data_IF_469334525417
#
_entry.id   IF_469334525417
#
_cell.length_a   1.000
_cell.length_b   1.000
_cell.length_c   1.000
_cell.angle_alpha   90.00
_cell.angle_beta   90.00
_cell.angle_gamma   90.00
#
_symmetry.space_group_name_H-M   'P 1'
#
loop_
_entity.id
_entity.type
_entity.pdbx_description
1 polymer ?
#
# COMPACT_ATOMS: atom_id res chain seq x y z
N UNK A 1 -7.68 -13.53 -27.51
CA UNK A 1 -8.76 -13.46 -26.43
C UNK A 1 -10.23 -13.39 -27.39
N UNK A 2 -10.77 -14.32 -26.03
CA UNK A 2 -11.96 -14.42 -26.76
C UNK A 2 -12.82 -13.53 -25.46
N UNK A 3 -12.51 -12.37 -24.50
CA UNK A 3 -12.89 -12.33 -23.01
C UNK A 3 -12.04 -11.50 -22.32
N UNK A 4 -12.27 -10.23 -21.61
CA UNK A 4 -11.71 -9.56 -20.73
C UNK A 4 -12.52 -9.30 -19.53
N UNK A 5 -12.06 -9.67 -18.53
CA UNK A 5 -13.27 -9.02 -17.05
C UNK A 5 -12.31 -8.50 -16.35
N UNK A 6 -12.67 -7.32 -16.03
CA UNK A 6 -12.14 -5.99 -15.17
C UNK A 6 -12.38 -6.50 -14.02
N UNK A 7 -11.72 -6.45 -12.87
CA UNK A 7 -12.11 -6.47 -11.75
C UNK A 7 -12.51 -4.93 -11.08
N UNK A 8 -13.09 -4.93 -10.33
CA UNK A 8 -13.58 -3.64 -8.91
C UNK A 8 -13.89 -4.32 -8.19
N UNK A 9 -13.40 -3.88 -6.84
CA UNK A 9 -12.53 -2.42 -6.99
C UNK A 9 -10.92 -2.43 -7.61
N UNK A 10 -10.83 -1.33 -8.12
CA UNK A 10 -8.86 -1.83 -8.78
C UNK A 10 -8.98 -0.66 -8.57
N UNK A 11 -7.25 0.13 -8.97
CA UNK A 11 -7.28 1.34 -9.03
C UNK A 11 -7.00 2.10 -7.62
N UNK A 12 -6.80 3.23 -7.40
CA UNK A 12 -6.63 4.68 -6.60
C UNK A 12 -7.61 4.09 -4.94
N UNK A 13 -7.08 3.29 -4.03
CA UNK A 13 -7.80 3.47 -3.17
C UNK A 13 -7.51 4.89 -2.16
N UNK A 14 -8.71 5.01 -0.96
CA UNK A 14 -8.82 6.57 -0.57
C UNK A 14 -7.64 6.84 -0.41
N UNK A 15 -6.80 5.77 0.54
CA UNK A 15 -5.05 6.42 0.98
C UNK A 15 -4.13 7.14 0.85
N UNK A 16 -4.19 6.58 -1.15
CA UNK A 16 -3.39 6.81 -2.22
C UNK A 16 -3.88 8.07 -2.73
N UNK A 17 -4.93 8.09 -2.80
CA UNK A 17 -5.65 9.30 -3.87
C UNK A 17 -5.67 10.10 -2.62
N UNK A 18 -5.89 10.51 -1.27
CA UNK A 18 -5.62 11.50 -0.17
C UNK A 18 -4.25 11.57 -0.09
N UNK A 19 -2.97 10.75 -0.47
CA UNK A 19 -1.76 11.79 -0.32
C UNK A 19 -1.33 12.20 -1.86
N UNK A 20 -1.62 11.51 -2.69
CA UNK A 20 -1.63 12.47 -3.98
C UNK A 20 -2.61 13.78 -3.94
N UNK A 21 -3.42 14.13 -3.47
CA UNK A 21 -4.35 15.23 -3.23
C UNK A 21 -3.28 16.18 -2.50
N UNK A 22 -2.95 15.48 -1.44
CA UNK A 22 -1.72 16.70 -0.25
C UNK A 22 -0.54 17.25 -1.30
N UNK A 23 0.14 15.70 -1.82
CA UNK A 23 1.29 16.83 -2.93
C UNK A 23 0.81 18.16 -3.83
N UNK A 24 -0.40 17.78 -4.32
CA UNK A 24 -0.73 18.36 -5.29
C UNK A 24 -1.04 20.05 -4.90
N UNK A 25 -1.93 19.92 -3.48
CA UNK A 25 -1.84 20.78 -2.82
C UNK A 25 -0.46 22.04 -2.11
N UNK A 26 0.41 20.92 -1.64
CA UNK A 26 1.36 21.34 -1.16
C UNK A 26 2.10 22.59 -2.63
N UNK A 27 2.15 21.77 -3.77
CA UNK A 27 2.80 22.30 -4.82
C UNK A 27 2.07 23.99 -4.91
N UNK A 28 0.59 23.38 -4.88
CA UNK A 28 -0.06 24.80 -5.20
C UNK A 28 -0.08 25.85 -3.91
N UNK A 29 0.60 25.36 -2.86
CA UNK A 29 0.75 26.43 -1.54
C UNK A 29 2.45 27.03 -1.54
N UNK A 30 3.06 25.86 -1.74
CA UNK A 30 4.31 26.20 -1.77
C UNK A 30 5.27 26.69 -3.38
N UNK A 31 4.33 25.97 -4.15
CA UNK A 31 5.12 26.13 -5.15
C UNK A 31 6.39 24.97 -5.53
N UNK A 32 7.37 25.04 -6.32
CA UNK A 32 8.13 23.81 -6.86
C UNK A 32 9.85 24.53 -5.86
N UNK A 33 10.53 23.76 -5.34
CA UNK A 33 10.56 22.85 -4.91
C UNK A 33 9.46 22.10 -3.67
N UNK A 34 8.71 21.17 -3.96
CA UNK A 34 7.89 20.74 -2.58
C UNK A 34 9.07 19.20 -2.15
N UNK A 35 9.45 18.56 -1.44
CA UNK A 35 10.32 17.91 -1.22
C UNK A 35 9.28 16.48 -0.57
N UNK A 36 9.47 15.41 -0.99
CA UNK A 36 8.43 14.43 -0.35
C UNK A 36 9.81 13.01 0.20
N UNK A 37 9.12 12.39 1.35
CA UNK A 37 10.22 11.40 1.91
C UNK A 37 9.77 10.37 1.75
N UNK A 38 10.60 9.20 0.90
CA UNK A 38 10.18 8.17 0.17
C UNK A 38 9.28 8.54 -1.00
N UNK A 39 8.48 7.13 -1.79
CA UNK A 39 7.94 7.59 -2.55
C UNK A 39 6.39 7.72 -1.96
N UNK A 40 6.01 8.83 -2.60
CA UNK A 40 4.36 8.77 -1.95
C UNK A 40 3.64 7.82 -1.83
N UNK A 41 3.56 7.07 -2.90
CA UNK A 41 3.41 5.97 -2.49
C UNK A 41 3.61 5.38 -3.57
N UNK A 42 3.87 3.53 -3.82
CA UNK A 42 4.70 2.89 -4.40
C UNK A 42 4.45 2.31 -6.01
N UNK A 43 4.79 3.41 -6.76
CA UNK A 43 4.28 3.31 -8.23
C UNK A 43 5.17 4.38 -9.19
N UNK A 44 6.05 3.94 -9.89
CA UNK A 44 7.10 4.61 -10.24
C UNK A 44 6.41 5.68 -11.36
N UNK A 45 5.13 4.94 -11.94
CA UNK A 45 4.63 6.21 -13.00
C UNK A 45 4.11 7.67 -12.26
N UNK A 46 3.41 7.49 -11.12
CA UNK A 46 3.34 8.43 -10.07
C UNK A 46 4.22 9.57 -9.45
N UNK A 47 5.47 8.50 -9.19
CA UNK A 47 6.51 9.25 -8.53
C UNK A 47 6.85 10.44 -9.85
N UNK A 48 7.56 9.63 -10.96
CA UNK A 48 7.94 10.62 -11.85
C UNK A 48 7.08 11.73 -12.19
N UNK A 49 5.82 11.45 -12.80
CA UNK A 49 4.67 12.71 -12.80
C UNK A 49 4.66 13.57 -12.19
N UNK A 50 5.04 13.31 -10.38
CA UNK A 50 5.00 14.59 -9.75
C UNK A 50 6.94 15.40 -9.75
N UNK A 51 7.73 14.44 -10.12
CA UNK A 51 9.19 14.88 -10.54
C UNK A 51 9.61 16.00 -12.02
N UNK A 52 8.38 15.71 -12.70
CA UNK A 52 8.61 16.67 -13.92
C UNK A 52 7.51 18.00 -13.58
N UNK A 53 6.69 17.51 -12.67
CA UNK A 53 6.21 19.02 -11.53
C UNK A 53 7.22 19.68 -11.00
N UNK A 54 8.22 19.34 -10.10
CA UNK A 54 9.54 20.13 -9.65
C UNK A 54 8.86 19.38 -8.09
N UNK A 55 8.29 18.19 -7.66
CA UNK A 55 8.66 16.97 -6.49
C UNK A 55 9.96 16.58 -6.65
N UNK A 56 10.64 16.89 -5.51
CA UNK A 56 12.08 16.14 -5.25
C UNK A 56 12.08 15.06 -3.98
N UNK A 57 11.86 14.09 -4.56
CA UNK A 57 11.91 12.91 -3.82
C UNK A 57 13.15 12.12 -2.88
N UNK A 58 12.91 12.44 -1.65
CA UNK A 58 14.63 12.14 -0.82
C UNK A 58 14.46 10.69 0.00
N UNK A 59 15.27 10.01 0.59
CA UNK A 59 15.34 9.15 1.34
C UNK A 59 15.60 9.80 2.53
N UNK A 60 16.35 10.47 3.39
CA UNK A 60 16.96 11.09 4.36
C UNK A 60 16.04 12.03 4.33
N UNK A 61 15.93 13.02 5.79
CA UNK A 61 15.15 14.00 5.87
C UNK A 61 16.35 15.53 5.60
N UNK A 62 18.05 14.78 5.76
CA UNK A 62 18.81 15.49 5.91
C UNK A 62 18.86 15.97 4.59
N UNK A 63 18.67 15.66 3.56
CA UNK A 63 18.43 16.00 2.01
C UNK A 63 18.03 16.76 2.09
N UNK A 64 17.34 17.12 2.69
CA UNK A 64 15.89 18.41 2.74
C UNK A 64 16.07 19.47 3.26
N UNK A 65 16.76 20.84 2.49
CA UNK A 65 17.31 22.43 2.88
C UNK A 65 16.54 22.45 3.81
N UNK A 66 17.11 23.65 4.86
CA UNK A 66 16.51 24.01 6.06
C UNK A 66 15.15 24.78 5.52
N UNK A 67 14.38 24.58 6.55
CA UNK A 67 12.96 25.58 6.30
C UNK A 67 11.64 25.29 5.06
N UNK A 68 12.42 24.08 4.21
CA UNK A 68 11.73 23.82 2.97
C UNK A 68 10.35 23.15 3.20
N UNK A 69 8.90 23.21 2.28
CA UNK A 69 8.05 21.94 2.45
C UNK A 69 8.49 20.23 2.74
N UNK A 70 8.15 19.69 3.27
CA UNK A 70 8.31 18.43 3.34
C UNK A 70 7.06 17.40 3.79
N UNK A 71 6.49 16.37 2.56
CA UNK A 71 6.19 15.65 2.63
C UNK A 71 5.98 14.41 3.03
N UNK A 72 5.53 13.62 4.41
CA UNK A 72 5.79 12.84 4.81
C UNK A 72 4.60 11.40 3.95
N UNK A 73 5.13 9.86 2.83
CA UNK A 73 4.31 9.76 2.24
C UNK A 73 3.27 8.90 3.12
N UNK A 74 2.44 8.37 2.44
CA UNK A 74 1.42 7.75 2.56
C UNK A 74 1.93 6.59 3.55
N UNK A 75 2.87 5.77 3.73
CA UNK A 75 3.32 4.54 4.65
C UNK A 75 3.57 5.37 6.21
N UNK A 76 3.70 6.59 6.09
CA UNK A 76 3.77 6.78 7.78
C UNK A 76 5.29 7.07 7.96
N UNK A 77 5.78 7.87 8.84
CA UNK A 77 7.41 8.07 9.41
C UNK A 77 7.36 7.30 11.18
N UNK A 78 8.39 7.74 11.17
CA UNK A 78 9.05 7.09 12.98
C UNK A 78 9.13 8.58 13.34
N UNK A 79 8.73 8.58 14.88
CA UNK A 79 8.66 9.84 15.77
C UNK A 79 10.26 10.42 15.38
N UNK A 80 11.27 9.38 15.54
CA UNK A 80 12.55 10.08 15.20
C UNK A 80 12.75 10.64 13.69
N UNK A 81 11.87 10.27 12.58
CA UNK A 81 12.10 11.39 11.57
C UNK A 81 11.38 12.45 11.75
N UNK A 82 9.86 12.37 12.91
CA UNK A 82 9.81 13.92 12.88
C UNK A 82 10.36 15.14 13.23
N UNK A 83 11.22 14.43 14.61
CA UNK A 83 12.01 15.02 15.19
C UNK A 83 12.97 15.24 14.74
N UNK A 84 13.61 14.69 13.41
CA UNK A 84 14.29 15.35 12.59
C UNK A 84 14.39 16.43 11.68
N UNK A 85 13.51 16.42 11.13
CA UNK A 85 12.38 17.20 10.08
C UNK A 85 12.26 18.76 11.21
N UNK A 86 11.59 18.86 12.62
CA UNK A 86 11.62 19.84 13.48
C UNK A 86 12.84 20.32 13.74
N UNK A 87 13.93 20.07 14.15
CA UNK A 87 14.40 20.24 14.00
C UNK A 87 16.31 21.09 12.94
N UNK A 88 15.18 20.88 11.58
CA UNK A 88 15.58 21.60 10.58
C UNK A 88 14.46 22.47 10.32
N UNK A 89 13.46 22.97 11.22
CA UNK A 89 12.79 23.75 10.92
C UNK A 89 11.70 23.73 9.33
N UNK A 90 11.40 22.51 9.13
CA UNK A 90 10.90 22.09 8.05
C UNK A 90 9.50 22.39 8.25
N UNK A 91 8.85 22.47 6.97
CA UNK A 91 6.94 23.05 6.72
C UNK A 91 6.89 21.65 6.52
N UNK A 92 6.23 20.99 7.51
CA UNK A 92 6.06 19.21 7.57
C UNK A 92 4.51 19.18 7.08
N UNK A 93 4.09 18.44 6.42
CA UNK A 93 2.99 17.81 5.61
C UNK A 93 2.64 16.29 5.54
N UNK A 94 1.80 15.82 6.45
CA UNK A 94 1.61 14.51 6.74
C UNK A 94 0.57 14.35 6.03
N UNK A 95 1.03 13.20 4.66
CA UNK A 95 0.00 12.79 3.70
C UNK A 95 0.14 10.84 4.19
N UNK A 96 0.48 10.82 5.13
CA UNK A 96 0.66 9.33 6.04
C UNK A 96 -1.25 8.87 6.03
N UNK A 97 -1.44 7.61 5.14
CA UNK A 97 -2.37 7.29 5.64
C UNK A 97 -3.20 7.24 6.64
N UNK A 98 -4.53 7.58 6.51
CA UNK A 98 -5.41 7.31 7.80
C UNK A 98 -5.33 6.03 8.69
N UNK A 99 -5.10 4.82 7.77
CA UNK A 99 -5.56 3.66 8.09
C UNK A 99 -3.91 3.31 8.56
N UNK A 100 -2.81 3.61 8.04
CA UNK A 100 -1.53 3.52 9.06
C UNK A 100 -1.94 4.32 9.71
N UNK A 101 -1.90 5.69 9.98
CA UNK A 101 -2.21 6.34 11.48
C UNK A 101 -2.68 5.66 12.14
N UNK A 102 -3.87 4.90 12.03
CA UNK A 102 -4.59 3.92 12.81
C UNK A 102 -3.11 2.50 13.78
N UNK A 103 -2.72 2.35 12.42
CA UNK A 103 -1.33 1.00 13.39
C UNK A 103 -0.45 1.81 14.38
N UNK A 104 0.02 2.98 13.90
CA UNK A 104 0.68 3.70 14.38
C UNK A 104 0.28 4.11 15.65
N UNK A 105 -1.13 4.67 15.84
CA UNK A 105 -1.51 4.35 17.13
C UNK A 105 -2.12 3.65 18.03
N UNK A 106 -2.22 2.76 17.48
CA UNK A 106 -2.20 1.39 18.09
C UNK A 106 -1.16 0.52 19.25
N UNK A 107 0.13 1.11 18.09
CA UNK A 107 1.44 0.96 18.42
C UNK A 107 1.89 1.60 19.84
N UNK A 108 1.76 2.98 19.80
CA UNK A 108 1.31 3.56 20.70
C UNK A 108 0.92 3.27 21.63
N UNK A 109 -0.51 3.01 21.79
CA UNK A 109 -1.48 2.64 23.22
C UNK A 109 -0.85 1.57 23.50
N UNK A 110 -0.44 0.26 23.13
CA UNK A 110 0.40 -0.96 23.43
C UNK A 110 1.31 -0.61 24.13
N UNK A 111 2.23 0.26 23.46
CA UNK A 111 3.44 0.67 24.45
C UNK A 111 3.20 1.55 25.98
N UNK A 112 2.66 2.19 26.10
CA UNK A 112 2.27 2.60 26.90
C UNK A 112 1.67 2.09 28.23
N UNK A 113 0.88 1.05 27.43
CA UNK A 113 0.02 0.08 28.67
C UNK A 113 1.22 -1.19 28.78
N UNK A 114 2.71 -0.82 28.52
CA UNK A 114 3.32 -1.87 28.79
C UNK A 114 3.37 -3.20 27.99
N UNK A 115 2.57 -3.24 26.77
CA UNK A 115 3.09 -4.23 26.17
C UNK A 115 4.09 -4.55 25.04
N UNK A 116 4.42 -5.73 25.47
CA UNK A 116 5.71 -6.19 24.22
C UNK A 116 4.82 -6.74 22.60
N UNK A 117 5.25 -6.15 21.23
CA UNK A 117 4.88 -6.45 20.23
C UNK A 117 5.02 -7.35 19.37
N UNK A 118 4.40 -8.22 18.87
CA UNK A 118 4.71 -8.70 17.36
C UNK A 118 3.93 -8.27 15.95
N UNK A 119 4.98 -7.51 14.96
CA UNK A 119 4.59 -6.65 14.23
C UNK A 119 4.71 -7.55 12.69
N UNK A 120 3.48 -8.53 12.36
CA UNK A 120 3.51 -8.85 11.22
C UNK A 120 4.10 -8.29 9.77
N UNK A 121 4.97 -8.09 9.17
CA UNK A 121 4.98 -7.17 7.92
C UNK A 121 6.16 -7.81 7.72
N UNK A 122 6.90 -7.11 5.99
CA UNK A 122 7.94 -7.22 5.80
C UNK A 122 9.19 -6.32 5.94
N UNK A 123 10.81 -7.31 5.95
CA UNK A 123 11.76 -6.40 5.99
C UNK A 123 12.02 -4.86 5.81
N UNK A 124 12.48 -3.63 5.98
CA UNK A 124 12.75 -2.79 5.00
C UNK A 124 11.28 -1.76 4.16
N UNK A 125 10.11 -2.84 4.23
CA UNK A 125 9.44 -1.97 4.22
C UNK A 125 9.07 -0.94 5.21
N UNK A 126 8.88 0.71 4.25
CA UNK A 126 8.82 1.48 4.76
C UNK A 126 7.65 1.74 5.80
N UNK A 127 6.38 1.66 5.68
CA UNK A 127 5.61 1.05 6.56
C UNK A 127 5.78 0.50 8.01
N UNK A 128 6.71 -0.61 7.91
CA UNK A 128 7.19 -1.46 8.81
C UNK A 128 8.06 -0.29 9.68
N UNK A 129 8.82 0.00 9.33
CA UNK A 129 10.17 0.89 9.76
C UNK A 129 9.21 1.97 10.00
N UNK A 130 8.30 2.55 9.99
CA UNK A 130 7.73 3.65 10.44
C UNK A 130 6.62 3.14 12.22
N UNK A 131 5.74 2.36 11.48
CA UNK A 131 5.20 1.92 12.87
C UNK A 131 6.31 0.84 13.86
N UNK A 132 7.40 0.54 13.61
CA UNK A 132 8.00 -0.37 14.83
C UNK A 132 8.92 0.90 15.01
N UNK A 133 9.25 2.19 14.49
CA UNK A 133 9.96 3.34 15.11
C UNK A 133 8.99 3.76 16.60
N UNK A 134 7.81 4.41 16.57
CA UNK A 134 7.11 4.05 17.27
C UNK A 134 7.08 3.35 19.04
N UNK A 135 7.38 2.04 19.02
CA UNK A 135 8.28 1.23 20.09
C UNK A 135 9.52 0.54 19.91
N UNK A 136 10.79 1.06 19.56
CA UNK A 136 11.38 -0.11 18.87
C UNK A 136 12.07 -0.74 19.87
N UNK A 137 11.84 -0.91 21.35
CA UNK A 137 12.22 -1.77 22.11
C UNK A 137 11.31 -2.59 22.52
N UNK A 138 10.50 -2.37 22.25
CA UNK A 138 8.77 -3.09 22.57
C UNK A 138 8.57 -3.84 21.53
N UNK A 139 8.82 -3.90 19.97
CA UNK A 139 8.33 -4.59 19.17
C UNK A 139 9.62 -4.92 18.14
N UNK A 140 8.75 -6.27 17.47
CA UNK A 140 9.80 -7.56 17.07
C UNK A 140 9.08 -7.78 15.47
N UNK A 141 10.19 -7.85 14.59
CA UNK A 141 9.27 -8.22 13.07
C UNK A 141 9.44 -9.91 12.87
N UNK A 142 7.97 -10.06 12.27
CA UNK A 142 7.53 -11.78 11.92
C UNK A 142 6.82 -11.35 10.13
N UNK A 143 7.89 -12.23 9.18
CA UNK A 143 7.14 -11.98 8.29
C UNK A 143 6.60 -13.31 8.05
N UNK A 144 7.20 -14.45 8.15
CA UNK A 144 6.69 -16.12 8.01
C UNK A 144 6.31 -16.66 8.92
N UNK A 145 5.12 -17.82 8.62
CA UNK A 145 4.51 -18.65 10.14
C UNK A 145 6.14 -19.27 10.57
N UNK A 146 6.94 -19.40 9.76
CA UNK A 146 8.55 -19.56 9.88
C UNK A 146 9.10 -19.50 11.20
N UNK A 147 9.17 -18.23 10.52
CA UNK A 147 9.63 -16.88 11.53
C UNK A 147 9.06 -16.88 13.13
N UNK A 148 7.38 -17.04 13.02
CA UNK A 148 6.76 -16.76 13.95
C UNK A 148 6.97 -18.42 14.99
N UNK A 149 6.99 -19.39 14.53
CA UNK A 149 7.54 -20.79 14.98
C UNK A 149 8.93 -20.67 15.53
N UNK A 150 10.08 -19.82 14.84
CA UNK A 150 11.24 -19.37 15.13
C UNK A 150 11.24 -18.30 16.33
N UNK A 151 10.47 -17.25 16.49
CA UNK A 151 10.58 -16.60 17.57
C UNK A 151 10.74 -16.51 18.61
N UNK A 152 11.91 -16.15 19.05
CA UNK A 152 12.30 -15.87 20.56
C UNK A 152 12.63 -14.74 21.12
N UNK A 153 11.66 -14.61 22.35
CA UNK A 153 11.23 -13.26 22.98
C UNK A 153 11.49 -13.70 24.50
N UNK A 154 12.56 -12.66 25.31
CA UNK A 154 11.65 -12.65 26.71
C UNK A 154 10.15 -12.59 27.10
N UNK A 155 10.03 -13.47 28.53
CA UNK A 155 8.84 -13.28 29.13
C UNK A 155 7.86 -12.45 28.95
N UNK A 156 6.66 -11.87 28.26
CA UNK A 156 6.13 -10.94 28.84
C UNK A 156 4.62 -11.37 29.23
N UNK A 157 3.64 -10.41 30.13
CA UNK A 157 2.63 -10.36 30.75
C UNK A 157 1.97 -10.18 29.48
N UNK A 158 2.34 -9.37 29.16
CA UNK A 158 1.21 -8.44 27.95
C UNK A 158 2.05 -8.43 26.32
N UNK A 159 1.22 -9.78 25.69
CA UNK A 159 1.82 -9.43 24.23
C UNK A 159 0.62 -9.09 23.59
N UNK A 160 0.53 -8.30 22.59
CA UNK A 160 -0.21 -7.65 21.12
C UNK A 160 0.58 -8.03 19.69
N UNK A 161 -0.12 -8.11 19.04
CA UNK A 161 -0.16 -8.20 17.66
C UNK A 161 -0.62 -7.19 16.75
N UNK A 162 0.17 -6.77 15.57
CA UNK A 162 -0.01 -5.49 15.25
C UNK A 162 0.55 -6.07 13.83
N UNK A 163 -0.05 -5.75 12.26
CA UNK A 163 0.30 -6.08 11.32
C UNK A 163 0.19 -4.90 9.87
N UNK A 164 1.22 -4.73 9.42
CA UNK A 164 1.38 -4.25 8.00
C UNK A 164 0.15 -4.35 7.72
N UNK A 165 -0.43 -2.75 6.33
CA UNK A 165 -1.70 -2.83 6.07
C UNK A 165 -2.25 -3.58 4.43
N UNK A 166 -0.95 -4.22 4.07
CA UNK A 166 -1.02 -4.74 2.81
C UNK A 166 -0.57 -5.97 2.07
N UNK A 167 -0.57 -6.68 3.66
CA UNK A 167 -0.21 -7.94 3.42
C UNK A 167 -1.53 -9.03 3.28
N UNK A 168 -0.96 -10.60 2.38
CA UNK A 168 -2.26 -11.16 1.96
C UNK A 168 -2.82 -11.59 3.26
N UNK A 169 -4.12 -11.74 3.22
CA UNK A 169 -5.00 -12.10 4.27
C UNK A 169 -4.42 -13.52 4.69
N UNK A 170 -4.79 -14.21 4.01
CA UNK A 170 -4.20 -16.02 4.38
C UNK A 170 -3.24 -15.78 4.82
N UNK A 171 -2.16 -15.24 4.48
CA UNK A 171 -0.40 -15.48 5.03
C UNK A 171 -0.74 -14.42 6.84
N UNK A 172 -1.11 -13.49 6.88
CA UNK A 172 -1.61 -12.76 8.51
C UNK A 172 -1.98 -13.54 8.89
N UNK A 173 -3.02 -14.77 8.45
CA UNK A 173 -3.83 -15.44 9.14
C UNK A 173 -3.32 -16.66 9.38
N UNK A 174 -2.34 -17.22 8.57
CA UNK A 174 -1.35 -18.87 9.05
C UNK A 174 -0.62 -18.01 10.01
N UNK A 175 -0.02 -16.93 10.12
CA UNK A 175 1.07 -16.58 10.76
C UNK A 175 0.43 -16.11 12.08
N UNK A 176 -0.77 -15.35 12.31
CA UNK A 176 -1.00 -15.15 13.82
C UNK A 176 -1.88 -16.52 14.37
N UNK A 177 -2.24 -17.53 13.36
CA UNK A 177 -2.61 -18.93 13.91
C UNK A 177 -1.58 -19.46 14.76
N UNK A 178 -0.08 -19.52 14.02
CA UNK A 178 0.87 -20.03 15.06
C UNK A 178 1.22 -19.39 16.17
N UNK A 179 1.76 -17.45 16.20
CA UNK A 179 1.87 -17.12 17.33
C UNK A 179 0.30 -16.82 18.39
N UNK A 180 -0.76 -17.23 17.60
CA UNK A 180 -1.74 -17.68 19.28
C UNK A 180 -1.28 -19.00 19.63
N UNK A 181 -1.00 -20.09 19.23
CA UNK A 181 -0.49 -21.53 19.78
C UNK A 181 0.96 -20.97 20.36
N UNK A 182 1.17 -20.33 20.45
CA UNK A 182 2.81 -20.02 20.92
C UNK A 182 2.18 -19.33 21.83
N UNK A 183 1.76 -18.40 21.92
CA UNK A 183 1.26 -17.29 22.87
C UNK A 183 -0.26 -17.26 22.96
N UNK A 184 -0.84 -17.84 24.16
CA UNK A 184 -2.42 -18.09 24.23
C UNK A 184 -2.82 -16.47 24.71
N UNK A 185 -2.20 -16.03 25.36
CA UNK A 185 -2.30 -15.03 25.74
C UNK A 185 -1.83 -13.28 25.17
N UNK A 186 -2.15 -13.95 23.60
CA UNK A 186 -1.83 -12.75 22.52
C UNK A 186 -2.72 -11.82 22.41
N UNK A 187 -2.52 -10.84 22.70
CA UNK A 187 -4.14 -9.77 22.32
C UNK A 187 -3.72 -9.69 20.74
N UNK A 188 -5.12 -9.29 19.89
CA UNK A 188 -5.49 -8.85 18.49
C UNK A 188 -5.92 -7.49 18.72
N UNK A 189 -5.71 -6.54 17.45
CA UNK A 189 -6.67 -5.41 17.32
C UNK A 189 -7.73 -5.60 17.45
N UNK A 190 -8.31 -4.30 17.58
CA UNK A 190 -10.07 -4.50 17.78
C UNK A 190 -10.59 -4.61 16.60
N UNK A 191 -9.80 -4.53 15.95
CA UNK A 191 -10.22 -3.99 14.17
C UNK A 191 -9.31 -4.74 13.49
N UNK A 192 -8.91 -5.29 12.51
CA UNK A 192 -7.96 -5.77 11.92
C UNK A 192 -7.11 -4.79 11.09
N UNK A 193 -5.50 -5.11 10.83
CA UNK A 193 -5.02 -4.06 10.42
C UNK A 193 -5.22 -3.38 8.95
N UNK A 194 -5.26 -5.09 8.42
CA UNK A 194 -5.20 -5.12 6.68
C UNK A 194 -5.89 -4.42 6.44
N UNK A 195 -5.51 -3.09 5.43
CA UNK A 195 -6.99 -2.05 5.10
C UNK A 195 -7.80 -2.78 4.54
N UNK A 196 -9.06 -1.83 4.17
CA UNK A 196 -10.08 -2.60 3.32
C UNK A 196 -9.28 -2.51 1.83
N UNK A 197 -8.97 -1.61 1.59
CA UNK A 197 -8.61 -1.98 -0.03
C UNK A 197 -7.86 -3.19 -0.16
N UNK A 198 -7.08 -3.15 0.57
CA UNK A 198 -6.23 -4.25 0.54
C UNK A 198 -7.46 -5.94 0.72
N UNK A 199 -8.22 -6.27 1.47
CA UNK A 199 -8.98 -7.23 1.44
C UNK A 199 -9.77 -7.01 0.35
N UNK A 200 -10.05 -6.23 0.11
CA UNK A 200 -11.48 -5.83 -1.07
C UNK A 200 -11.10 -6.18 -2.72
N UNK A 201 -9.73 -5.81 -2.84
CA UNK A 201 -9.04 -6.06 -3.62
C UNK A 201 -8.76 -7.56 -3.46
N UNK A 202 -8.06 -8.70 -2.83
CA UNK A 202 -7.77 -9.68 -2.86
C UNK A 202 -9.30 -10.77 -3.11
N UNK A 203 -10.35 -9.83 -2.45
CA UNK A 203 -11.44 -10.73 -2.41
C UNK A 203 -11.68 -10.87 -4.18
N UNK A 204 -11.75 -9.60 -4.81
CA UNK A 204 -11.91 -9.52 -5.58
C UNK A 204 -11.26 -10.26 -7.03
N UNK A 205 -9.44 -10.18 -6.72
CA UNK A 205 -8.72 -11.38 -7.40
C UNK A 205 -9.25 -12.83 -7.57
N UNK A 206 -9.62 -13.47 -5.93
CA UNK A 206 -10.39 -14.54 -5.96
C UNK A 206 -11.23 -14.91 -6.89
N UNK A 207 -12.48 -13.77 -7.08
CA UNK A 207 -13.62 -14.25 -7.93
C UNK A 207 -13.26 -14.47 -9.30
N UNK A 208 -12.33 -13.16 -9.55
CA UNK A 208 -11.55 -12.99 -11.07
C UNK A 208 -10.72 -14.28 -11.95
N UNK A 209 -10.27 -14.82 -10.60
CA UNK A 209 -8.68 -15.83 -10.96
C UNK A 209 -9.70 -16.91 -11.45
N UNK A 210 -11.23 -17.38 -10.72
CA UNK A 210 -11.84 -18.32 -10.85
C UNK A 210 -12.80 -18.40 -12.21
N UNK A 211 -12.71 -17.19 -13.21
CA UNK A 211 -13.06 -17.32 -14.14
C UNK A 211 -12.17 -17.24 -15.62
N UNK A 212 -10.55 -16.97 -15.69
CA UNK A 212 -9.75 -16.57 -16.24
C UNK A 212 -8.62 -17.43 -16.23
N UNK A 213 -7.97 -17.80 -17.72
CA UNK A 213 -6.98 -18.15 -18.03
C UNK A 213 -5.66 -17.84 -17.65
N UNK A 214 -5.77 -16.39 -17.49
CA UNK A 214 -4.28 -15.50 -17.38
C UNK A 214 -4.74 -14.24 -16.41
N UNK A 215 -4.12 -14.44 -15.32
CA UNK A 215 -4.44 -13.02 -14.91
C UNK A 215 -3.36 -11.50 -14.77
N UNK A 216 -4.01 -10.76 -15.53
CA UNK A 216 -2.49 -9.59 -15.19
C UNK A 216 -3.39 -8.33 -14.12
N UNK A 217 -2.20 -8.75 -13.67
CA UNK A 217 -1.91 -7.08 -12.46
C UNK A 217 -1.25 -5.94 -12.81
N UNK A 218 -1.93 -4.73 -13.44
CA UNK A 218 -0.94 -3.61 -13.63
C UNK A 218 -0.37 -2.66 -11.99
N UNK A 219 0.35 -2.61 -12.15
CA UNK A 219 1.33 -2.26 -11.02
C UNK A 219 2.60 -2.25 -10.72
N UNK A 220 3.07 -1.47 -9.82
CA UNK A 220 4.18 -1.39 -9.44
C UNK A 220 5.09 -2.86 -8.93
N UNK A 221 6.43 -3.24 -9.03
CA UNK A 221 6.90 -4.02 -8.47
C UNK A 221 7.16 -3.74 -6.88
N UNK A 222 7.45 -2.47 -6.76
CA UNK A 222 7.92 -2.57 -5.08
C UNK A 222 6.30 -2.25 -4.71
N UNK A 223 5.22 -2.44 -4.85
CA UNK A 223 4.09 -2.06 -4.52
C UNK A 223 3.71 -3.37 -3.86
N UNK A 224 4.05 -3.88 -2.28
CA UNK A 224 3.52 -4.57 -1.83
C UNK A 224 2.33 -5.37 -1.74
N UNK A 225 1.19 -4.44 -1.97
CA UNK A 225 -0.27 -5.06 -2.41
C UNK A 225 -0.08 -5.05 -3.61
N UNK A 226 0.23 -5.23 -4.77
CA UNK A 226 0.48 -5.60 -6.40
C UNK A 226 0.81 -6.47 -6.27
N UNK A 227 1.62 -6.98 -5.64
CA UNK A 227 2.39 -8.27 -5.39
C UNK A 227 1.41 -9.23 -5.22
N UNK A 228 0.94 -8.61 -3.98
CA UNK A 228 -0.01 -9.57 -3.22
C UNK A 228 -1.43 -10.08 -3.88
N UNK A 229 -1.29 -9.58 -4.38
CA UNK A 229 -2.78 -9.62 -5.85
C UNK A 229 -2.04 -10.44 -6.53
N UNK A 230 -0.93 -10.54 -7.69
CA UNK A 230 -0.45 -11.24 -8.09
C UNK A 230 -0.46 -12.76 -7.81
N UNK A 231 0.22 -12.88 -6.43
CA UNK A 231 0.28 -14.09 -5.53
C UNK A 231 -1.11 -14.60 -5.40
N UNK A 232 -1.61 -13.85 -4.80
CA UNK A 232 -3.38 -14.44 -4.89
C UNK A 232 -4.49 -15.26 -6.11
N UNK A 233 -3.92 -14.52 -7.21
CA UNK A 233 -4.61 -15.13 -8.37
C UNK A 233 -3.52 -16.87 -8.50
N UNK A 234 -2.01 -16.57 -8.57
CA UNK A 234 -1.14 -17.72 -8.47
C UNK A 234 -1.31 -18.84 -7.63
N UNK A 235 -2.13 -18.80 -6.13
CA UNK A 235 -2.82 -19.50 -5.45
C UNK A 235 -3.74 -19.83 -5.54
N UNK A 236 -4.39 -19.59 -6.55
CA UNK A 236 -5.91 -20.12 -7.05
C UNK A 236 -5.84 -20.84 -8.66
N UNK A 237 -4.91 -20.77 -8.43
CA UNK A 237 -3.86 -21.87 -9.51
C UNK A 237 -3.90 -21.03 -10.47
N UNK A 238 -4.00 -20.44 -11.19
CA UNK A 238 -4.33 -18.97 -12.45
C UNK A 238 -2.59 -18.63 -12.86
N UNK A 239 -2.56 -18.91 -13.86
CA UNK A 239 -1.38 -17.84 -14.06
C UNK A 239 -1.44 -16.60 -14.54
N UNK A 240 -0.26 -15.46 -13.37
CA UNK A 240 -0.51 -14.60 -13.17
C UNK A 240 0.81 -13.50 -13.30
N UNK A 241 0.63 -12.58 -13.84
CA UNK A 241 1.58 -11.47 -13.97
C UNK A 241 1.48 -9.61 -13.38
N UNK A 242 2.59 -9.57 -12.77
CA UNK A 242 2.46 -7.85 -12.76
C UNK A 242 3.17 -7.39 -13.92
N UNK A 243 2.52 -6.02 -14.21
CA UNK A 243 3.49 -5.06 -15.20
C UNK A 243 2.94 -3.81 -14.42
N UNK A 244 3.61 -2.35 -15.03
CA UNK A 244 3.47 -1.43 -14.80
C UNK A 244 3.09 -0.78 -15.77
N UNK A 245 3.27 -1.26 -17.37
CA UNK A 245 2.66 -0.18 -18.55
C UNK A 245 2.24 -1.20 -19.67
N UNK A 246 1.51 -0.65 -20.35
CA UNK A 246 1.30 -1.37 -21.84
C UNK A 246 2.25 -1.92 -22.77
N UNK A 247 3.72 -1.64 -22.33
CA UNK A 247 4.72 -1.83 -23.43
C UNK A 247 5.40 -3.75 -22.68
N UNK A 248 4.68 -3.67 -20.84
CA UNK A 248 5.05 -5.03 -20.62
C UNK A 248 4.25 -5.76 -21.59
N UNK A 249 3.16 -5.99 -21.93
CA UNK A 249 2.58 -6.47 -22.77
C UNK A 249 3.24 -7.56 -23.62
N UNK A 250 2.96 -8.84 -23.14
CA UNK A 250 3.81 -10.10 -24.09
C UNK A 250 2.39 -10.38 -25.40
N UNK A 251 2.84 -10.51 -26.29
CA UNK A 251 2.31 -10.94 -27.16
C UNK A 251 1.30 -12.20 -27.34
N UNK A 252 2.13 -13.15 -26.73
CA UNK A 252 1.64 -14.92 -26.04
C UNK A 252 0.42 -14.92 -25.07
N UNK A 253 0.24 -13.68 -24.36
CA UNK A 253 -0.63 -13.54 -23.30
C UNK A 253 -1.95 -13.64 -24.27
N UNK A 254 -2.15 -12.70 -25.46
CA UNK A 254 -3.40 -13.08 -26.13
C UNK A 254 -4.36 -13.78 -26.82
N UNK A 255 -2.99 -15.24 -26.49
CA UNK A 255 -3.88 -16.63 -26.71
C UNK A 255 -4.46 -17.21 -25.41
N UNK A 256 -4.04 -16.29 -24.36
CA UNK A 256 -5.35 -17.18 -23.69
C UNK A 256 -7.13 -16.72 -23.90
N UNK A 257 -7.42 -17.49 -23.02
CA UNK A 257 -9.31 -17.63 -23.97
C UNK A 257 -10.12 -15.80 -23.16
N UNK A 258 -9.58 -16.69 -21.70
CA UNK A 258 -10.22 -15.58 -21.12
C UNK A 258 -9.23 -15.03 -19.95
N UNK A 259 -9.26 -12.88 -20.10
CA UNK A 259 -8.06 -12.35 -19.29
C UNK A 259 -8.72 -12.25 -18.46
N UNK A 260 -8.40 -12.23 -17.13
CA UNK A 260 -8.54 -11.16 -15.86
C UNK A 260 -7.44 -10.14 -15.69
N UNK A 261 -8.29 -8.63 -15.55
CA UNK A 261 -7.58 -7.43 -15.63
C UNK A 261 -7.74 -7.28 -13.73
N UNK A 262 -6.83 -6.65 -13.46
CA UNK A 262 -6.85 -6.10 -12.02
C UNK A 262 -5.52 -4.55 -11.73
N UNK A 263 -5.89 -4.08 -10.81
CA UNK A 263 -4.53 -3.51 -10.76
C UNK A 263 -4.21 -3.28 -8.90
N UNK A 264 -3.36 -2.63 -8.63
CA UNK A 264 -2.75 -2.37 -7.38
C UNK A 264 -3.30 -1.04 -6.85
N UNK A 265 -3.68 -0.93 -5.15
CA UNK A 265 -4.16 0.33 -4.75
C UNK A 265 -3.67 1.74 -5.35
N UNK A 266 -2.31 1.89 -5.98
CA UNK A 266 -1.25 2.57 -6.09
C UNK A 266 -1.89 2.96 -7.77
N UNK A 267 -2.06 2.11 -8.32
CA UNK A 267 -2.10 2.02 -10.25
C UNK A 267 -3.41 3.31 -10.00
N UNK A 268 -3.01 4.35 -11.22
CA UNK A 268 -4.00 5.06 -11.82
C UNK A 268 -4.69 4.19 -12.74
N UNK A 269 -5.84 4.54 -13.26
CA UNK A 269 -7.47 4.24 -14.26
C UNK A 269 -6.35 3.85 -15.92
N UNK A 270 -5.77 5.17 -16.42
CA UNK A 270 -5.13 4.87 -17.39
C UNK A 270 -4.36 4.00 -17.75
N UNK A 271 -3.46 3.28 -16.80
CA UNK A 271 -2.66 2.68 -17.03
C UNK A 271 -3.51 1.65 -17.28
N UNK A 272 -4.35 0.67 -16.49
CA UNK A 272 -5.01 0.07 -16.86
C UNK A 272 -6.05 -0.12 -18.00
N UNK A 273 -5.88 1.14 -18.66
CA UNK A 273 -6.95 1.41 -19.73
C UNK A 273 -5.94 1.23 -21.30
N UNK A 274 -5.06 1.42 -21.03
CA UNK A 274 -3.92 1.59 -21.89
C UNK A 274 -3.57 -0.07 -21.93
N UNK A 275 -3.57 -1.34 -20.80
CA UNK A 275 -3.00 -2.35 -21.02
C UNK A 275 -3.98 -2.86 -21.84
N UNK A 276 -5.38 -2.80 -21.20
CA UNK A 276 -6.40 -3.19 -21.71
C UNK A 276 -6.75 -2.92 -23.81
N UNK A 277 -6.23 -1.78 -24.25
CA UNK A 277 -6.23 -0.93 -25.00
C UNK A 277 -5.11 -2.02 -25.81
N UNK A 278 -3.86 -2.63 -25.28
CA UNK A 278 -2.89 -3.35 -26.11
C UNK A 278 -2.89 -4.50 -25.95
N UNK A 279 -3.96 -5.46 -24.95
CA UNK A 279 -4.59 -6.65 -25.25
C UNK A 279 -5.51 -6.78 -26.39
N UNK A 280 -6.51 -5.66 -26.75
CA UNK A 280 -7.43 -5.82 -27.90
C UNK A 280 -6.49 -5.26 -29.23
N UNK A 281 -5.20 -4.80 -29.60
CA UNK A 281 -4.61 -4.66 -30.39
C UNK A 281 -4.43 -6.07 -31.87
N UNK A 282 -5.47 -5.28 -32.96
CA UNK A 282 -5.46 -6.65 -34.03
C UNK A 282 -7.09 -7.38 -33.74
N UNK A 283 -7.37 -7.06 -32.61
CA UNK A 283 -8.91 -7.99 -32.18
C UNK A 283 -10.13 -7.37 -32.60
N UNK A 284 -11.14 -7.44 -33.21
CA UNK A 284 -11.92 -6.33 -33.12
C UNK A 284 -13.31 -6.80 -32.09
N UNK A 285 -14.10 -6.55 -31.28
CA UNK A 285 -15.02 -6.88 -30.96
C UNK A 285 -14.95 -7.98 -29.69
N UNK A 286 -13.89 -7.90 -29.17
CA UNK A 286 -13.52 -8.60 -27.81
C UNK A 286 -14.48 -7.95 -26.42
N UNK A 287 -15.25 -8.94 -26.10
CA UNK A 287 -16.03 -8.00 -24.90
C UNK A 287 -15.61 -7.85 -23.72
N UNK A 288 -15.54 -6.61 -22.73
CA UNK A 288 -14.82 -6.28 -21.78
C UNK A 288 -16.14 -6.16 -20.85
N UNK A 289 -15.96 -7.28 -19.91
CA UNK A 289 -16.84 -7.06 -18.72
C UNK A 289 -16.07 -6.58 -16.97
N UNK A 290 -17.72 -6.01 -16.16
CA UNK A 290 -16.74 -5.57 -15.36
C UNK A 290 -17.10 -6.66 -14.00
N UNK A 291 -16.43 -7.39 -13.44
CA UNK A 291 -16.58 -8.14 -12.06
C UNK A 291 -16.92 -7.49 -10.82
N UNK A 292 -17.91 -6.51 -10.79
CA UNK A 292 -17.70 -5.68 -9.22
C UNK A 292 -17.99 -6.66 -8.38
N UNK A 293 -17.74 -6.94 -7.29
CA UNK A 293 -17.17 -7.50 -5.80
C UNK A 293 -18.02 -6.73 -4.83
N UNK A 294 -17.54 -5.24 -4.82
CA UNK A 294 -18.07 -5.05 -3.94
C UNK A 294 -17.27 -3.12 -3.99
N UNK A 295 -18.83 -2.38 -3.88
CA UNK A 295 -18.04 -0.79 -4.05
C UNK A 295 -17.93 -0.03 -2.74
N UNK A 296 -16.59 0.64 -2.97
CA UNK A 296 -15.89 1.19 -2.20
C UNK A 296 -16.61 2.65 -1.56
N UNK A 297 -17.07 3.14 -0.78
CA UNK A 297 -17.23 4.56 -0.66
C UNK A 297 -16.79 5.23 0.56
N UNK A 298 -15.55 4.97 0.33
CA UNK A 298 -14.61 5.96 1.50
C UNK A 298 -13.85 6.50 0.63
N UNK A 299 -13.53 7.72 1.39
CA UNK A 299 -12.56 8.94 1.00
C UNK A 299 -12.10 10.13 2.41
N UNK A 300 -10.94 10.19 2.41
CA UNK A 300 -10.61 11.16 3.36
C UNK A 300 -10.28 12.57 2.96
N UNK A 301 -10.06 13.38 3.73
CA UNK A 301 -10.21 14.74 3.19
C UNK A 301 -9.22 15.26 3.63
N UNK A 302 -8.06 15.69 3.37
CA UNK A 302 -6.91 16.13 3.51
C UNK A 302 -6.92 17.84 4.90
N UNK A 303 -6.00 17.62 4.95
CA UNK A 303 -6.13 19.29 6.49
C UNK A 303 -6.55 20.36 5.65
N UNK A 304 -7.24 21.33 6.38
CA UNK A 304 -7.87 22.43 6.18
C UNK A 304 -6.93 23.23 5.93
N UNK A 305 -6.03 23.37 6.65
CA UNK A 305 -4.57 24.62 6.52
C UNK A 305 -4.10 24.19 4.78
N UNK A 306 -4.77 23.36 3.88
CA UNK A 306 -3.98 23.10 2.73
C UNK A 306 -5.11 23.46 1.66
N UNK A 307 -6.21 23.13 2.68
CA UNK A 307 -7.68 23.48 1.10
C UNK A 307 -7.60 24.73 1.45
N UNK A 308 -7.54 25.74 2.68
CA UNK A 308 -7.88 26.84 2.35
C UNK A 308 -7.26 27.89 1.87
N UNK A 309 -6.52 27.68 0.83
CA UNK A 309 -5.47 28.49 -0.49
C UNK A 309 -6.49 28.85 -1.48
N UNK A 310 -7.69 28.59 -1.66
CA UNK A 310 -8.04 29.42 -2.57
C UNK A 310 -8.79 30.34 -2.18
N UNK A 311 -8.79 31.38 -1.75
CA UNK A 311 -9.03 32.78 -1.84
C UNK A 311 -7.91 33.60 -1.72
N UNK A 312 -7.01 34.36 -2.56
CA UNK A 312 -6.95 35.64 -2.63
C UNK A 312 -6.30 35.39 -3.83
#
# INVERSE_FOLDING_TARGET
VERIILAAPRGFCAGVAYAIEIVDLALKKYGAPVYVRHAIVHNEWVVRSFEDRGVVFVEAIEDVPEGMPVVFSAHGVSPVVRKQADAKHLQIIDATCPLVTKVHNEARHFARKGYFMIYIGHVGHVEAEGTMGEAPERMVLVETPEDAEALEIPYYEKLAVLTQTTLSVDEVQRTLEVLKHRFPHLETPRKEDICYATTNRQSAIRELAAQCDLVLIVGSATSSNSNRLREVAESQGVQSHLLLTADEVKPEWRDSRVIGVSSGASTPEHLVEEVIEKLLEGHAAVPVDVLETVKEDISFRPPRDLIHLTVA
#
